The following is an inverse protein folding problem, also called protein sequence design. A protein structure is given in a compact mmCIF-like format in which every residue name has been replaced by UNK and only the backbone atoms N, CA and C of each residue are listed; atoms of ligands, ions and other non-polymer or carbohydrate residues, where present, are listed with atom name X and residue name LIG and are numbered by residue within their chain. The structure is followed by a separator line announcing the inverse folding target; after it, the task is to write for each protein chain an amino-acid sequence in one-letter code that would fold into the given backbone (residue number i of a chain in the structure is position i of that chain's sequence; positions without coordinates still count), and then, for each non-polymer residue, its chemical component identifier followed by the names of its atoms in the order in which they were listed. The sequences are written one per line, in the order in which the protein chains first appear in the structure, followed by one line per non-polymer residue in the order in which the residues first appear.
data_IF_125886364026
#
_entry.id   IF_125886364026
#
_cell.length_a   1.000
_cell.length_b   1.000
_cell.length_c   1.000
_cell.angle_alpha   90.00
_cell.angle_beta   90.00
_cell.angle_gamma   90.00
#
_symmetry.space_group_name_H-M   'P 1'
#
loop_
_entity.id
_entity.type
_entity.pdbx_description
1 polymer ?
#
# COMPACT_ATOMS: atom_id res chain seq x y z
N UNK A 1 21.07 7.81 -9.12
CA UNK A 1 21.21 7.63 -10.59
C UNK A 1 19.55 6.88 -10.26
N UNK A 2 19.31 7.07 -11.88
CA UNK A 2 17.39 6.72 -11.59
C UNK A 2 17.82 5.53 -12.92
N UNK A 3 16.35 4.71 -13.14
CA UNK A 3 16.40 3.79 -13.88
C UNK A 3 14.82 3.65 -14.49
N UNK A 4 14.61 3.81 -15.56
CA UNK A 4 13.22 3.56 -16.00
C UNK A 4 13.01 2.61 -16.96
N UNK A 5 12.46 0.85 -16.46
CA UNK A 5 12.31 -0.14 -17.18
C UNK A 5 10.74 -0.69 -17.48
N UNK A 6 10.70 -1.32 -18.85
CA UNK A 6 9.21 -1.93 -18.64
C UNK A 6 9.29 -3.61 -17.92
N UNK A 7 9.01 -4.06 -17.55
CA UNK A 7 8.52 -5.28 -17.34
C UNK A 7 7.24 -6.26 -17.55
N UNK A 8 7.38 -6.52 -18.79
CA UNK A 8 6.42 -7.47 -19.55
C UNK A 8 6.24 -8.45 -18.96
N UNK A 9 5.05 -9.00 -18.59
CA UNK A 9 4.77 -10.24 -17.65
C UNK A 9 5.05 -10.53 -16.58
N UNK A 10 5.66 -9.81 -15.98
CA UNK A 10 5.99 -9.87 -14.68
C UNK A 10 4.88 -9.88 -13.34
N UNK A 11 3.72 -9.01 -13.57
CA UNK A 11 2.53 -9.47 -12.70
C UNK A 11 1.96 -10.50 -13.13
N UNK A 12 2.04 -11.21 -12.90
CA UNK A 12 1.58 -12.98 -12.78
C UNK A 12 0.64 -13.40 -11.80
N UNK A 13 -0.05 -13.24 -11.04
CA UNK A 13 -0.52 -13.36 -9.75
C UNK A 13 -0.34 -14.55 -8.83
N UNK A 14 0.91 -14.89 -9.21
CA UNK A 14 1.59 -15.96 -8.67
C UNK A 14 2.26 -16.04 -7.18
N UNK A 15 2.39 -16.89 -6.20
CA UNK A 15 2.97 -16.54 -5.10
C UNK A 15 4.25 -15.53 -5.07
N UNK A 16 4.90 -15.63 -5.88
CA UNK A 16 6.43 -15.20 -6.10
C UNK A 16 5.94 -13.84 -6.97
N UNK A 17 4.30 -13.02 -7.19
CA UNK A 17 3.76 -11.93 -7.44
C UNK A 17 2.78 -11.68 -6.70
N UNK A 18 2.43 -10.15 -7.70
CA UNK A 18 1.00 -9.71 -7.71
C UNK A 18 -0.10 -9.91 -8.39
N UNK A 19 -1.06 -9.72 -8.43
CA UNK A 19 -1.99 -9.93 -9.05
C UNK A 19 -2.41 -7.99 -9.92
N UNK A 20 -2.46 -7.55 -10.56
CA UNK A 20 -2.68 -6.56 -11.51
C UNK A 20 -4.09 -5.91 -10.52
N UNK A 21 -5.15 -6.40 -10.09
CA UNK A 21 -6.35 -5.96 -9.60
C UNK A 21 -6.44 -5.96 -8.32
N UNK A 22 -5.24 -6.60 -7.56
CA UNK A 22 -5.14 -6.71 -5.94
C UNK A 22 -5.03 -5.21 -4.98
N UNK A 23 -5.85 -4.96 -4.38
CA UNK A 23 -5.89 -3.79 -3.11
C UNK A 23 -4.67 -3.64 -2.66
N UNK A 24 -3.76 -4.03 -2.11
CA UNK A 24 -2.73 -4.27 -1.52
C UNK A 24 -1.50 -4.93 -2.14
N UNK A 25 -0.30 -4.47 -2.01
CA UNK A 25 0.54 -4.68 -2.91
C UNK A 25 2.22 -4.87 -1.47
N UNK A 26 2.53 -6.47 -1.80
CA UNK A 26 3.69 -6.12 -0.87
C UNK A 26 5.46 -6.22 -1.83
N UNK A 27 6.31 -5.59 -1.37
CA UNK A 27 7.65 -5.33 -2.39
C UNK A 27 8.47 -5.20 -1.27
N UNK A 28 9.49 -6.04 -1.67
CA UNK A 28 11.20 -5.99 -1.03
C UNK A 28 11.57 -4.94 -1.95
N UNK A 29 12.72 -4.37 -1.32
CA UNK A 29 13.86 -3.72 -1.32
C UNK A 29 15.05 -4.33 -1.01
N UNK A 30 16.40 -4.02 -1.70
CA UNK A 30 17.48 -4.28 -1.61
C UNK A 30 18.80 -3.35 -1.95
N UNK A 31 19.56 -3.10 -1.50
CA UNK A 31 20.59 -2.75 -1.44
C UNK A 31 21.90 -3.05 -1.65
N UNK A 32 23.01 -2.90 -2.40
CA UNK A 32 24.66 -3.51 -2.15
C UNK A 32 25.32 -1.84 -2.25
N UNK A 33 26.51 -1.87 -1.53
CA UNK A 33 27.31 -0.45 -1.91
C UNK A 33 28.34 -1.19 -3.01
N UNK A 34 28.53 -2.38 -2.92
CA UNK A 34 29.48 -3.01 -3.91
C UNK A 34 29.04 -3.33 -5.05
N UNK A 35 30.05 -2.74 -6.58
CA UNK A 35 29.50 -3.07 -7.71
C UNK A 35 29.52 -4.43 -7.69
N UNK A 36 28.39 -5.12 -9.01
CA UNK A 36 28.57 -6.27 -9.19
C UNK A 36 29.43 -6.52 -10.17
N UNK A 37 30.29 -8.05 -9.86
CA UNK A 37 31.16 -8.49 -10.98
C UNK A 37 30.58 -8.28 -12.25
N UNK A 38 31.44 -8.34 -13.62
CA UNK A 38 31.15 -7.95 -14.97
C UNK A 38 29.99 -7.80 -15.36
N UNK A 39 29.83 -6.39 -14.74
CA UNK A 39 28.52 -5.40 -14.97
C UNK A 39 27.96 -5.36 -16.73
N UNK A 40 28.84 -5.50 -17.48
CA UNK A 40 28.54 -5.61 -19.02
C UNK A 40 27.32 -6.70 -19.40
N UNK A 41 27.35 -7.52 -18.80
CA UNK A 41 25.95 -8.74 -18.85
C UNK A 41 25.43 -9.20 -17.82
N UNK A 42 24.01 -9.25 -17.79
CA UNK A 42 23.32 -9.68 -16.93
C UNK A 42 23.05 -11.07 -16.77
N UNK A 43 23.75 -11.87 -17.48
CA UNK A 43 23.26 -13.24 -17.40
C UNK A 43 24.87 -14.02 -16.53
N UNK A 44 25.81 -13.36 -16.75
CA UNK A 44 26.84 -13.54 -15.89
C UNK A 44 27.47 -12.93 -14.97
N UNK A 45 26.61 -11.13 -14.45
CA UNK A 45 26.81 -10.62 -13.63
C UNK A 45 26.79 -11.61 -12.24
N UNK A 46 27.76 -11.27 -10.97
CA UNK A 46 27.16 -11.46 -9.87
C UNK A 46 27.38 -10.53 -8.55
N UNK A 47 26.66 -11.21 -7.48
CA UNK A 47 26.01 -10.23 -6.87
C UNK A 47 26.75 -10.22 -5.47
N UNK A 48 27.18 -9.76 -4.69
CA UNK A 48 27.23 -9.93 -3.17
C UNK A 48 25.74 -9.61 -2.15
N UNK A 49 25.48 -10.36 -0.84
CA UNK A 49 24.97 -9.96 -0.33
C UNK A 49 24.46 -8.42 0.08
N UNK A 50 23.45 -8.31 -0.15
CA UNK A 50 22.97 -6.73 0.24
C UNK A 50 23.72 -6.20 1.74
N UNK A 51 24.34 -5.01 1.87
CA UNK A 51 24.84 -4.71 2.91
C UNK A 51 24.53 -2.93 3.00
N UNK A 52 23.67 -2.16 2.15
CA UNK A 52 23.36 -0.79 2.28
C UNK A 52 22.16 -0.43 2.53
N UNK A 53 20.93 -1.54 2.97
CA UNK A 53 19.62 -1.94 3.68
C UNK A 53 18.91 -2.46 2.95
N UNK A 54 17.68 -3.18 3.34
CA UNK A 54 17.12 -4.01 2.92
C UNK A 54 15.68 -3.84 3.54
N UNK A 55 14.42 -4.33 2.95
CA UNK A 55 13.11 -4.05 3.56
C UNK A 55 12.08 -4.79 2.84
N UNK A 56 10.47 -4.29 3.62
CA UNK A 56 9.69 -4.17 2.84
C UNK A 56 8.71 -3.15 2.88
N UNK A 57 8.05 -2.80 1.58
CA UNK A 57 7.10 -1.71 1.61
C UNK A 57 5.63 -2.65 1.58
N UNK A 58 4.62 -2.45 2.37
CA UNK A 58 3.13 -2.96 1.66
C UNK A 58 2.47 -1.77 1.91
N UNK A 59 2.16 -1.64 -0.20
CA UNK A 59 1.19 -0.29 -0.07
C UNK A 59 -0.55 -0.85 -0.37
N UNK A 60 -1.25 -0.01 0.62
CA UNK A 60 -2.26 -0.43 0.84
C UNK A 60 -2.62 -0.93 2.25
N UNK A 61 -3.50 0.00 3.00
CA UNK A 61 -3.73 -0.29 4.64
C UNK A 61 -5.55 -0.37 4.68
N UNK A 62 -6.05 -1.24 4.17
CA UNK A 62 -6.85 -1.95 3.78
C UNK A 62 -6.99 -2.80 4.73
N UNK A 63 -8.15 -3.80 4.97
CA UNK A 63 -8.17 -4.96 6.08
C UNK A 63 -6.54 -5.97 5.60
N UNK A 64 -6.44 -6.02 4.45
CA UNK A 64 -5.30 -6.88 4.19
C UNK A 64 -3.95 -6.58 4.46
N UNK A 65 -3.69 -5.50 4.05
CA UNK A 65 -2.55 -4.51 4.03
C UNK A 65 -1.92 -4.03 5.27
N UNK A 66 -3.27 -3.66 6.50
CA UNK A 66 -2.80 -4.06 7.86
C UNK A 66 -2.42 -5.02 8.03
N UNK A 67 -2.87 -5.61 8.26
CA UNK A 67 -2.18 -7.54 8.67
C UNK A 67 -1.18 -7.81 8.47
N UNK A 68 -0.88 -7.96 6.80
CA UNK A 68 0.23 -8.07 6.52
C UNK A 68 1.16 -7.58 7.23
N UNK A 69 1.38 -5.66 7.48
CA UNK A 69 2.55 -4.93 7.81
C UNK A 69 2.68 -5.75 8.91
N UNK A 70 1.75 -5.68 10.00
CA UNK A 70 2.18 -5.97 11.35
C UNK A 70 2.54 -7.39 11.37
N UNK A 71 2.25 -8.91 10.69
CA UNK A 71 3.07 -9.62 10.68
C UNK A 71 3.92 -9.84 9.86
N UNK A 72 4.67 -9.01 9.32
CA UNK A 72 6.09 -8.45 8.76
C UNK A 72 6.72 -7.95 9.73
N UNK A 73 6.50 -6.42 10.61
CA UNK A 73 7.38 -6.47 11.58
C UNK A 73 7.09 -7.05 12.94
N UNK A 74 6.18 -7.86 12.99
CA UNK A 74 6.63 -9.24 14.39
C UNK A 74 7.52 -9.97 14.45
N UNK A 75 7.60 -10.34 12.78
CA UNK A 75 8.78 -11.10 12.39
C UNK A 75 10.26 -10.78 12.37
N UNK A 76 10.18 -9.47 12.56
CA UNK A 76 11.76 -8.29 13.26
C UNK A 76 11.94 -8.23 11.67
N UNK A 77 10.68 -7.95 10.67
CA UNK A 77 11.65 -7.06 9.75
C UNK A 77 11.32 -5.38 9.55
N UNK A 78 11.87 -4.66 8.65
CA UNK A 78 11.52 -3.41 8.96
C UNK A 78 10.79 -3.13 7.85
N UNK A 79 9.52 -2.88 8.19
CA UNK A 79 8.63 -2.38 7.10
C UNK A 79 8.19 -1.53 7.19
N UNK A 80 7.58 -0.57 5.92
CA UNK A 80 6.32 0.26 5.66
C UNK A 80 5.40 0.46 4.85
N UNK A 81 4.87 0.72 5.47
CA UNK A 81 3.01 0.86 5.54
C UNK A 81 2.89 2.06 4.15
N UNK A 82 2.41 2.32 3.11
CA UNK A 82 2.05 3.65 2.35
C UNK A 82 0.50 3.24 2.25
N UNK A 83 -0.18 4.27 2.22
CA UNK A 83 -1.47 4.64 1.78
C UNK A 83 -1.35 5.80 1.31
N UNK A 84 -2.27 5.68 -0.01
CA UNK A 84 -2.81 6.59 -0.73
C UNK A 84 -3.95 7.52 -0.55
N UNK A 85 -4.96 7.37 0.67
CA UNK A 85 -6.06 7.51 1.11
C UNK A 85 -5.50 8.88 2.46
N UNK A 86 -6.47 9.50 2.81
CA UNK A 86 -6.33 10.49 4.27
C UNK A 86 -6.50 9.43 5.84
N UNK A 87 -5.74 9.84 6.30
CA UNK A 87 -6.20 9.80 7.90
C UNK A 87 -7.75 9.36 8.04
N UNK A 88 -7.94 8.18 8.41
CA UNK A 88 -9.64 8.26 8.53
C UNK A 88 -10.33 8.55 10.05
N UNK A 89 -9.89 7.58 11.15
CA UNK A 89 -10.33 7.69 12.31
C UNK A 89 -9.77 8.55 13.73
N UNK A 90 -10.39 9.49 14.27
CA UNK A 90 -9.87 10.22 14.85
C UNK A 90 -8.02 9.95 15.67
N UNK A 91 -8.28 9.08 16.32
CA UNK A 91 -6.82 7.92 16.58
C UNK A 91 -5.78 7.46 15.49
N UNK A 92 -6.12 8.12 14.00
CA UNK A 92 -4.85 7.76 12.86
C UNK A 92 -4.79 9.02 12.81
N UNK A 93 -5.50 9.89 13.60
CA UNK A 93 -5.08 11.38 12.98
C UNK A 93 -6.34 12.04 11.82
N UNK A 94 -7.60 11.66 11.60
CA UNK A 94 -8.54 12.04 11.22
C UNK A 94 -9.17 13.03 11.60
N UNK A 95 -9.79 14.06 10.72
CA UNK A 95 -10.27 15.18 10.85
C UNK A 95 -11.27 15.87 10.12
N UNK A 96 -12.08 15.08 9.58
CA UNK A 96 -13.24 14.88 9.12
C UNK A 96 -14.61 14.29 10.49
N UNK A 97 -14.76 15.50 11.38
CA UNK A 97 -15.43 14.98 12.42
C UNK A 97 -16.91 15.56 12.43
N UNK A 98 -18.32 15.23 12.97
CA UNK A 98 -18.86 15.35 13.16
C UNK A 98 -19.94 16.90 13.65
N UNK A 99 -21.01 17.30 13.14
CA UNK A 99 -20.88 18.70 13.99
C UNK A 99 -21.08 18.78 15.51
N UNK A 100 -21.63 17.52 15.82
CA UNK A 100 -21.55 17.58 17.20
C UNK A 100 -20.40 17.26 18.45
N UNK A 101 -19.23 17.12 17.68
CA UNK A 101 -18.38 16.32 18.30
C UNK A 101 -16.88 16.24 17.54
N UNK A 102 -16.07 17.30 17.91
CA UNK A 102 -14.63 17.67 17.57
C UNK A 102 -13.40 16.17 17.80
N UNK A 103 -13.95 15.57 18.51
CA UNK A 103 -12.92 14.57 18.89
C UNK A 103 -13.04 12.60 18.24
N UNK A 104 -14.47 12.95 17.45
CA UNK A 104 -14.68 11.69 16.79
C UNK A 104 -14.86 11.55 15.27
N UNK A 105 -14.40 11.13 14.26
CA UNK A 105 -14.65 11.22 12.70
C UNK A 105 -16.02 10.67 12.22
N UNK A 106 -16.32 10.99 11.42
CA UNK A 106 -17.14 10.29 10.97
C UNK A 106 -17.13 8.79 10.44
N UNK A 107 -16.09 8.45 10.52
CA UNK A 107 -15.57 6.97 10.70
C UNK A 107 -15.97 6.14 11.91
N UNK A 108 -16.04 6.91 13.16
CA UNK A 108 -15.47 6.90 14.63
C UNK A 108 -17.07 5.97 14.90
N UNK A 109 -18.21 6.43 14.22
CA UNK A 109 -19.71 6.62 14.98
C UNK A 109 -20.15 5.39 13.99
N UNK A 110 -20.61 4.58 14.72
CA UNK A 110 -21.27 3.13 13.81
C UNK A 110 -22.36 3.37 12.92
N UNK A 111 -23.14 4.27 13.34
CA UNK A 111 -24.43 4.81 12.89
C UNK A 111 -23.99 5.79 11.70
N UNK A 112 -23.18 6.51 11.77
CA UNK A 112 -22.63 7.30 10.15
C UNK A 112 -22.32 6.16 9.47
N UNK A 113 -22.02 4.78 9.29
CA UNK A 113 -21.81 3.81 8.33
C UNK A 113 -22.45 3.62 7.10
N UNK A 114 -23.96 4.02 7.01
CA UNK A 114 -24.92 3.98 5.84
C UNK A 114 -24.98 5.38 4.81
N UNK A 115 -24.49 6.43 5.78
CA UNK A 115 -24.23 7.69 5.15
C UNK A 115 -22.76 7.95 4.68
N UNK A 116 -21.91 7.49 4.63
CA UNK A 116 -20.65 7.84 4.56
C UNK A 116 -20.27 7.96 2.97
N UNK A 117 -21.12 7.80 1.68
CA UNK A 117 -21.70 8.22 0.86
C UNK A 117 -21.86 9.62 0.30
N UNK A 118 -22.77 10.06 1.32
CA UNK A 118 -23.04 11.32 1.14
C UNK A 118 -22.32 12.39 2.60
N UNK A 119 -21.99 11.91 3.25
CA UNK A 119 -21.08 12.88 4.27
C UNK A 119 -19.95 14.11 3.68
N UNK A 120 -19.60 15.03 4.25
CA UNK A 120 -19.34 16.29 3.67
C UNK A 120 -17.56 15.88 3.53
N UNK A 121 -17.22 14.17 3.69
CA UNK A 121 -16.02 14.15 3.10
C UNK A 121 -15.92 12.85 2.06
N UNK A 122 -15.58 12.60 1.03
CA UNK A 122 -15.87 11.27 0.12
C UNK A 122 -14.50 10.75 0.02
N UNK A 123 -13.36 11.87 0.02
CA UNK A 123 -12.32 11.55 -0.34
C UNK A 123 -11.56 9.92 0.19
N UNK A 124 -11.97 9.17 1.09
CA UNK A 124 -11.67 7.74 1.16
C UNK A 124 -12.41 7.40 -0.22
N UNK A 125 -12.77 7.59 -0.89
CA UNK A 125 -13.00 6.94 -2.51
C UNK A 125 -12.57 6.91 -3.30
N UNK A 126 -11.41 6.48 -3.57
CA UNK A 126 -10.12 6.68 -5.04
C UNK A 126 -10.88 6.78 -5.60
N UNK A 127 -10.35 7.33 -7.17
CA UNK A 127 -11.33 7.49 -8.45
C UNK A 127 -10.32 6.31 -9.29
N UNK A 128 -9.18 6.56 -8.55
CA UNK A 128 -8.13 5.63 -10.02
C UNK A 128 -7.77 4.21 -9.12
N UNK A 129 -8.37 3.70 -8.07
CA UNK A 129 -7.71 2.36 -7.73
C UNK A 129 -8.48 1.37 -8.57
N UNK A 130 -8.46 0.19 -8.70
CA UNK A 130 -9.54 -1.00 -9.47
C UNK A 130 -10.98 -1.11 -8.53
N UNK A 131 -10.73 -0.94 -7.21
CA UNK A 131 -11.55 -1.24 -5.62
C UNK A 131 -12.66 -0.65 -6.22
N UNK A 132 -13.03 0.90 -7.21
CA UNK A 132 -14.21 1.66 -7.21
C UNK A 132 -14.93 0.67 -8.61
N UNK A 133 -14.78 -0.36 -8.96
CA UNK A 133 -15.07 -0.94 -10.31
C UNK A 133 -16.86 -1.58 -9.59
N UNK A 134 -17.60 -1.06 -8.10
CA UNK A 134 -19.14 -1.01 -8.00
C UNK A 134 -19.48 0.11 -8.09
N UNK A 135 -19.30 0.84 -8.87
CA UNK A 135 -20.41 1.98 -9.21
C UNK A 135 -21.91 0.95 -9.24
N UNK A 136 -22.67 0.64 -8.50
CA UNK A 136 -23.97 0.68 -8.25
C UNK A 136 -24.45 1.65 -9.19
N UNK A 137 -25.24 1.55 -10.52
CA UNK A 137 -25.91 2.26 -10.92
C UNK A 137 -27.47 2.18 -9.99
N UNK A 138 -27.39 3.56 -9.57
CA UNK A 138 -28.50 4.25 -8.97
C UNK A 138 -29.96 3.48 -9.89
N UNK A 139 -31.07 3.45 -8.76
CA UNK A 139 -32.32 2.62 -9.29
C UNK A 139 -32.70 4.33 -9.80
#
# INVERSE_FOLDING_TARGET
MSYTFLCTGCITGTSSSFSGSTADISLGFAVGTKSPTNPTSASSATFVYHDGGFGGFVAGAGPAGIIVAQRLTESGKSVLLLEGGKASTYATGGRSTVSWNDTVTQYDVPSMSYYLTTASDTSEYCTDTASRMYSFPSF
#
